data_IF_368930686366
#
_entry.id   IF_368930686366
#
_cell.length_a   1.000
_cell.length_b   1.000
_cell.length_c   1.000
_cell.angle_alpha   90.00
_cell.angle_beta   90.00
_cell.angle_gamma   90.00
#
_symmetry.space_group_name_H-M   'P 1'
#
loop_
_entity.id
_entity.type
_entity.pdbx_description
1 polymer ?
#
# COMPACT_ATOMS: atom_id res chain seq x y z
N UNK A 1 -22.55 -26.33 13.85
CA UNK A 1 -21.90 -25.30 12.93
C UNK A 1 -20.40 -24.80 13.38
N UNK A 2 -20.20 -24.75 11.79
CA UNK A 2 -18.56 -24.44 12.22
C UNK A 2 -18.67 -22.73 11.92
N UNK A 3 -18.07 -21.72 12.87
CA UNK A 3 -17.62 -20.62 12.78
C UNK A 3 -15.84 -20.41 11.89
N UNK A 4 -16.06 -19.42 11.46
CA UNK A 4 -14.92 -19.47 10.98
C UNK A 4 -14.82 -17.46 11.18
N UNK A 5 -13.57 -17.01 11.61
CA UNK A 5 -13.16 -16.29 12.17
C UNK A 5 -11.94 -15.41 11.10
N UNK A 6 -11.77 -14.79 10.37
CA UNK A 6 -11.28 -14.08 9.76
C UNK A 6 -11.29 -12.24 9.44
N UNK A 7 -10.23 -11.73 9.21
CA UNK A 7 -9.67 -10.25 9.36
C UNK A 7 -10.21 -9.60 8.29
N UNK A 8 -10.40 -8.29 8.07
CA UNK A 8 -11.23 -7.66 7.27
C UNK A 8 -11.86 -7.63 5.62
N UNK A 9 -12.89 -7.35 4.86
CA UNK A 9 -12.96 -7.36 3.74
C UNK A 9 -12.08 -8.22 2.55
N UNK A 10 -10.65 -7.64 3.23
CA UNK A 10 -9.77 -7.74 1.94
C UNK A 10 -9.50 -8.83 1.52
N UNK A 11 -9.76 -9.88 3.11
CA UNK A 11 -9.24 -10.95 2.90
C UNK A 11 -10.48 -11.93 2.83
N UNK A 12 -11.54 -11.91 3.21
CA UNK A 12 -12.59 -12.17 2.79
C UNK A 12 -13.21 -12.16 1.12
N UNK A 13 -13.01 -11.40 0.66
CA UNK A 13 -12.96 -11.18 -0.73
C UNK A 13 -11.92 -12.03 -1.38
N UNK A 14 -10.61 -12.03 -1.05
CA UNK A 14 -9.23 -12.59 -1.24
C UNK A 14 -9.70 -14.50 -1.02
N UNK A 15 -10.34 -15.07 -0.11
CA UNK A 15 -10.41 -16.31 0.05
C UNK A 15 -12.33 -16.74 -0.07
N UNK A 16 -12.64 -15.92 -1.50
CA UNK A 16 -14.34 -15.64 -1.72
C UNK A 16 -14.57 -17.46 -1.66
N UNK A 17 -13.85 -17.48 -3.33
CA UNK A 17 -14.29 -18.72 -3.90
C UNK A 17 -14.04 -20.25 -2.61
N UNK A 18 -12.96 -20.02 -2.21
CA UNK A 18 -13.20 -21.34 -1.36
C UNK A 18 -14.07 -20.76 -0.05
N UNK A 19 -14.67 -19.68 0.29
CA UNK A 19 -15.61 -19.52 1.77
C UNK A 19 -17.26 -20.12 0.65
N UNK A 20 -16.97 -19.69 -0.74
CA UNK A 20 -17.99 -20.00 -1.31
C UNK A 20 -18.70 -21.84 -1.42
N UNK A 21 -17.40 -22.52 -1.75
CA UNK A 21 -17.41 -23.91 -2.02
C UNK A 21 -17.84 -24.23 0.29
N UNK A 22 -18.16 -23.79 1.46
CA UNK A 22 -18.54 -24.13 2.52
C UNK A 22 -19.16 -23.22 3.03
N UNK A 23 -20.71 -23.55 2.73
CA UNK A 23 -21.73 -22.42 2.68
C UNK A 23 -22.73 -22.36 3.97
N UNK A 24 -22.29 -23.68 4.69
CA UNK A 24 -22.67 -23.48 6.30
C UNK A 24 -21.83 -23.21 7.09
N UNK A 25 -20.55 -22.53 6.72
CA UNK A 25 -20.06 -21.75 7.82
C UNK A 25 -20.39 -20.34 8.10
N UNK A 26 -20.39 -19.79 9.40
CA UNK A 26 -20.36 -18.74 9.72
C UNK A 26 -19.65 -17.93 9.87
N UNK A 27 -19.66 -16.80 9.08
CA UNK A 27 -18.24 -15.51 9.05
C UNK A 27 -18.18 -14.81 9.99
N UNK A 28 -17.26 -14.52 11.04
CA UNK A 28 -16.76 -13.72 11.86
C UNK A 28 -15.61 -12.98 11.34
N UNK A 29 -16.07 -11.60 11.29
CA UNK A 29 -14.79 -10.36 11.27
C UNK A 29 -14.10 -10.22 11.96
N UNK A 30 -12.90 -9.91 12.59
CA UNK A 30 -12.14 -9.59 13.42
C UNK A 30 -10.60 -8.35 13.10
N UNK A 31 -10.43 -7.61 13.86
CA UNK A 31 -9.37 -6.47 13.07
C UNK A 31 -8.31 -6.66 11.99
N UNK A 32 -7.86 -8.09 12.45
CA UNK A 32 -6.82 -8.57 11.87
C UNK A 32 -6.66 -10.55 12.20
N UNK A 33 -5.81 -10.70 11.09
CA UNK A 33 -5.64 -12.60 10.97
C UNK A 33 -4.96 -13.06 11.82
N UNK A 34 -4.12 -12.22 12.51
CA UNK A 34 -3.40 -12.84 13.77
C UNK A 34 -3.70 -12.87 14.64
N UNK A 35 -4.60 -12.00 15.11
CA UNK A 35 -5.84 -11.80 16.40
C UNK A 35 -6.92 -12.80 15.73
N UNK A 36 -7.40 -13.38 14.94
CA UNK A 36 -7.89 -13.99 14.53
C UNK A 36 -7.79 -15.47 15.05
N UNK A 37 -6.53 -15.71 14.81
CA UNK A 37 -5.76 -16.46 15.09
C UNK A 37 -5.38 -16.72 16.99
N UNK A 38 -4.82 -15.74 16.89
CA UNK A 38 -5.11 -15.82 18.80
C UNK A 38 -6.30 -16.18 19.84
N UNK A 39 -7.37 -15.69 18.80
CA UNK A 39 -8.75 -15.73 19.58
C UNK A 39 -9.06 -17.35 19.13
N UNK A 40 -8.90 -18.09 18.51
CA UNK A 40 -8.92 -19.74 18.30
C UNK A 40 -8.40 -20.37 19.08
N UNK A 41 -7.08 -19.49 19.52
CA UNK A 41 -6.08 -20.51 20.70
C UNK A 41 -6.71 -20.58 22.07
N UNK A 42 -7.24 -18.92 22.45
CA UNK A 42 -7.69 -18.43 23.39
C UNK A 42 -9.29 -19.08 23.74
N UNK A 43 -10.14 -19.22 23.03
CA UNK A 43 -11.42 -20.09 22.88
C UNK A 43 -11.24 -21.33 23.52
N UNK A 44 -10.13 -21.79 22.60
CA UNK A 44 -9.67 -23.39 22.65
C UNK A 44 -11.19 -24.00 21.95
N UNK A 45 -11.87 -23.80 21.33
CA UNK A 45 -13.62 -24.12 20.74
C UNK A 45 -13.11 -24.91 19.43
N UNK A 46 -13.57 -26.47 19.37
CA UNK A 46 -13.08 -27.26 18.05
C UNK A 46 -14.09 -26.77 16.93
N UNK A 47 -14.81 -26.07 17.57
CA UNK A 47 -15.82 -25.70 16.17
C UNK A 47 -15.55 -24.59 15.32
N UNK A 48 -14.62 -23.89 15.80
CA UNK A 48 -14.49 -22.08 15.13
C UNK A 48 -12.72 -22.75 14.33
N UNK A 49 -12.50 -22.08 13.49
CA UNK A 49 -11.31 -21.95 12.69
C UNK A 49 -11.06 -20.00 12.34
N UNK A 50 -9.98 -20.05 11.95
CA UNK A 50 -9.40 -18.48 11.00
C UNK A 50 -8.88 -18.95 10.07
N UNK A 51 -8.52 -17.43 9.17
CA UNK A 51 -7.72 -17.33 8.56
C UNK A 51 -6.78 -16.82 8.96
N UNK A 52 -5.68 -17.34 8.92
CA UNK A 52 -4.49 -16.68 9.28
C UNK A 52 -2.85 -17.23 8.13
N UNK A 53 -2.03 -16.43 8.31
CA UNK A 53 -0.80 -16.87 7.62
C UNK A 53 -0.23 -18.29 8.76
N UNK A 54 0.33 -19.40 7.70
CA UNK A 54 1.22 -20.71 8.21
C UNK A 54 1.91 -20.28 9.44
N UNK A 55 2.98 -18.95 9.45
CA UNK A 55 3.56 -18.33 10.83
C UNK A 55 2.44 -18.56 11.92
N UNK A 56 1.93 -17.39 12.00
CA UNK A 56 0.76 -17.32 13.30
C UNK A 56 -0.11 -18.54 13.39
N UNK A 57 -0.44 -20.01 12.75
CA UNK A 57 -0.73 -20.60 12.73
C UNK A 57 0.39 -22.11 13.73
N UNK A 58 1.35 -21.72 13.51
CA UNK A 58 2.58 -22.42 14.31
C UNK A 58 2.83 -21.76 15.72
N UNK A 59 2.67 -20.43 15.48
CA UNK A 59 2.77 -19.69 16.52
C UNK A 59 2.23 -19.90 17.49
N UNK A 60 1.02 -20.31 17.08
CA UNK A 60 -0.37 -20.30 18.22
C UNK A 60 -0.42 -21.63 18.68
N UNK A 61 0.75 -22.79 17.49
CA UNK A 61 0.19 -24.59 17.88
C UNK A 61 -1.30 -24.90 17.69
N UNK A 62 -1.73 -23.92 16.63
CA UNK A 62 -2.92 -24.21 15.95
C UNK A 62 -2.80 -25.27 14.61
N UNK A 63 -3.96 -26.25 14.39
CA UNK A 63 -3.43 -27.18 13.53
C UNK A 63 -4.01 -26.71 12.14
N UNK A 64 -3.21 -26.60 10.81
CA UNK A 64 -3.29 -26.06 9.61
C UNK A 64 -4.09 -26.78 9.05
N UNK A 65 -5.73 -26.60 8.89
CA UNK A 65 -6.44 -27.26 7.84
C UNK A 65 -6.70 -27.22 6.78
N UNK A 66 -6.45 -26.37 5.55
CA UNK A 66 -6.22 -26.08 4.82
C UNK A 66 -5.03 -24.89 3.95
N UNK A 67 -4.13 -24.92 2.73
CA UNK A 67 -3.15 -24.21 2.50
C UNK A 67 -3.42 -23.40 1.28
N UNK A 68 -2.99 -22.26 0.98
CA UNK A 68 -3.55 -21.69 -0.38
C UNK A 68 -5.02 -21.41 -0.47
N UNK A 69 -5.76 -21.21 0.35
CA UNK A 69 -7.13 -20.82 -0.11
C UNK A 69 -7.34 -19.53 -0.89
N UNK A 70 -6.07 -18.28 -0.98
CA UNK A 70 -6.31 -17.58 -1.68
C UNK A 70 -6.16 -17.84 -3.10
N UNK A 71 -7.32 -17.09 -4.07
CA UNK A 71 -7.06 -17.53 -5.26
C UNK A 71 -6.83 -16.53 -5.98
N UNK A 72 -5.93 -15.50 -5.89
CA UNK A 72 -5.26 -14.20 -6.11
C UNK A 72 -3.82 -14.07 -5.96
N UNK A 73 -2.78 -14.82 -6.39
CA UNK A 73 -1.28 -15.25 -5.81
C UNK A 73 -0.66 -13.74 -6.33
N UNK A 74 -0.75 -12.82 -6.42
CA UNK A 74 -0.59 -11.21 -7.21
C UNK A 74 -0.73 -10.45 -5.97
N UNK A 75 -0.90 -11.09 -4.72
CA UNK A 75 -1.06 -10.11 -3.45
C UNK A 75 0.43 -9.45 -3.55
N UNK A 76 0.68 -8.65 -2.88
CA UNK A 76 1.93 -7.67 -2.54
C UNK A 76 1.84 -6.70 -1.56
N UNK A 77 1.88 -6.89 -0.11
CA UNK A 77 2.06 -5.72 0.59
C UNK A 77 3.86 -4.49 0.63
N UNK A 78 3.58 -4.04 0.20
CA UNK A 78 5.07 -2.50 0.34
C UNK A 78 5.20 -2.15 1.76
N UNK A 79 5.97 -2.35 2.25
CA UNK A 79 6.55 -2.02 3.06
C UNK A 79 7.34 -0.49 3.19
N UNK A 80 7.35 0.66 3.82
CA UNK A 80 7.72 2.08 3.55
C UNK A 80 8.71 1.84 5.11
N UNK A 81 9.86 2.23 4.79
CA UNK A 81 10.69 2.53 5.78
C UNK A 81 10.51 3.91 5.92
N UNK A 82 10.37 4.54 6.87
CA UNK A 82 10.53 6.02 7.46
C UNK A 82 11.31 6.23 8.90
N UNK A 83 12.18 7.66 7.55
CA UNK A 83 13.25 8.10 8.94
C UNK A 83 13.21 9.66 9.29
N UNK A 84 13.74 9.84 10.15
CA UNK A 84 13.69 11.47 10.41
C UNK A 84 14.83 11.83 9.66
N UNK A 85 15.72 11.82 9.58
CA UNK A 85 17.03 11.90 8.63
C UNK A 85 16.74 11.49 7.09
N UNK A 86 16.72 12.30 6.03
CA UNK A 86 16.86 11.64 5.29
C UNK A 86 17.96 10.62 4.84
N UNK A 87 17.81 9.82 4.07
CA UNK A 87 18.36 8.52 3.73
C UNK A 87 18.59 8.31 2.41
N UNK A 88 19.53 8.43 1.62
CA UNK A 88 19.77 8.22 0.34
C UNK A 88 20.69 6.83 -0.01
N UNK A 89 19.92 5.90 -0.94
CA UNK A 89 20.66 5.08 -1.48
C UNK A 89 21.70 5.29 -2.65
N UNK A 90 23.10 4.57 -2.70
CA UNK A 90 24.29 5.11 -4.00
C UNK A 90 23.38 4.62 -5.18
N UNK A 91 22.27 3.48 -5.13
CA UNK A 91 22.42 2.68 -5.83
C UNK A 91 20.37 2.61 -5.92
N UNK A 92 19.96 4.12 -5.43
CA UNK A 92 18.67 3.69 -5.53
C UNK A 92 18.05 3.53 -7.09
N UNK A 93 16.66 3.52 -7.08
CA UNK A 93 16.20 3.40 -8.92
C UNK A 93 14.96 4.01 -9.00
N UNK A 94 13.86 4.50 -7.55
CA UNK A 94 12.92 5.34 -7.69
C UNK A 94 12.78 6.26 -6.67
N UNK A 95 12.01 7.25 -7.05
CA UNK A 95 12.30 8.69 -6.32
C UNK A 95 10.50 9.06 -6.14
N UNK A 96 10.47 9.00 -4.67
CA UNK A 96 9.10 9.89 -4.52
C UNK A 96 8.92 11.17 -3.79
N UNK A 97 7.85 11.91 -4.65
CA UNK A 97 7.66 13.44 -4.71
C UNK A 97 6.65 13.49 -4.08
N UNK A 98 6.19 14.83 -2.88
CA UNK A 98 5.04 15.51 -3.38
C UNK A 98 5.22 16.46 -3.79
N UNK A 99 4.03 17.49 -4.10
CA UNK A 99 4.17 18.59 -4.60
C UNK A 99 2.81 19.57 -4.32
N UNK A 100 2.31 20.37 -4.06
CA UNK A 100 0.67 21.01 -4.20
C UNK A 100 0.96 22.38 -5.08
N UNK A 101 0.10 22.48 -5.91
CA UNK A 101 0.00 23.38 -7.20
C UNK A 101 -1.25 23.98 -6.62
N UNK A 102 -1.32 25.35 -7.39
CA UNK A 102 -2.21 26.23 -7.71
C UNK A 102 -3.64 25.62 -8.41
N UNK A 103 -4.66 25.72 -8.06
CA UNK A 103 -6.00 25.48 -7.93
C UNK A 103 -6.48 25.85 -9.59
N UNK A 104 -5.60 25.34 -10.34
CA UNK A 104 -5.98 26.46 -12.30
C UNK A 104 -6.19 25.20 -13.04
N UNK A 105 -6.57 25.67 -14.00
CA UNK A 105 -6.79 24.50 -15.55
C UNK A 105 -5.34 24.32 -15.88
N UNK A 106 -5.04 22.99 -15.91
CA UNK A 106 -3.69 22.90 -17.07
C UNK A 106 -2.11 22.53 -15.78
N UNK A 107 -2.37 22.91 -14.61
CA UNK A 107 -1.90 23.35 -13.37
C UNK A 107 -0.53 21.73 -13.47
N UNK A 108 -1.79 20.63 -13.23
CA UNK A 108 -0.91 19.29 -12.91
C UNK A 108 -0.40 18.73 -14.45
N UNK A 109 -1.00 18.84 -15.89
CA UNK A 109 -0.57 18.52 -16.67
C UNK A 109 0.55 19.43 -16.97
N UNK A 110 0.67 20.71 -16.73
CA UNK A 110 2.22 21.20 -16.62
C UNK A 110 3.48 20.50 -16.22
N UNK A 111 3.26 19.81 -15.04
CA UNK A 111 3.70 19.74 -14.21
C UNK A 111 4.29 18.18 -14.30
N UNK A 112 3.12 17.28 -14.65
CA UNK A 112 3.57 15.98 -14.88
C UNK A 112 4.88 15.96 -15.99
N UNK A 113 4.39 16.91 -17.29
CA UNK A 113 5.36 17.47 -18.36
C UNK A 113 7.00 17.41 -18.01
N UNK A 114 6.82 17.62 -17.20
CA UNK A 114 8.31 17.69 -16.10
C UNK A 114 9.03 16.00 -16.37
N UNK A 115 8.07 15.52 -15.68
CA UNK A 115 8.79 14.24 -15.67
C UNK A 115 8.43 13.92 -17.43
N UNK A 116 7.68 13.80 -18.01
CA UNK A 116 7.19 13.11 -19.60
C UNK A 116 8.90 13.61 -20.35
N UNK A 117 8.46 14.80 -20.63
CA UNK A 117 10.08 15.43 -21.17
C UNK A 117 11.41 15.33 -20.95
N UNK A 118 11.39 14.66 -19.77
CA UNK A 118 12.80 14.02 -19.26
C UNK A 118 12.82 12.79 -19.32
N UNK A 119 11.89 12.08 -19.83
CA UNK A 119 11.93 10.61 -20.26
C UNK A 119 11.61 9.76 -18.78
N UNK A 120 11.52 10.16 -18.23
CA UNK A 120 11.05 9.60 -16.91
C UNK A 120 9.56 8.38 -16.82
N UNK A 121 9.80 7.52 -15.81
CA UNK A 121 8.83 6.53 -15.91
C UNK A 121 8.06 6.68 -14.59
N UNK A 122 6.79 7.12 -14.76
CA UNK A 122 6.00 7.73 -13.61
C UNK A 122 5.55 5.58 -13.07
N UNK A 123 5.46 5.52 -11.62
CA UNK A 123 5.04 4.46 -11.70
C UNK A 123 3.75 4.46 -10.29
N UNK A 124 3.38 5.50 -10.15
CA UNK A 124 2.37 6.33 -8.80
C UNK A 124 1.91 7.83 -8.87
N UNK A 125 0.77 7.74 -8.93
CA UNK A 125 0.23 9.72 -8.72
C UNK A 125 -0.93 9.34 -7.70
N UNK A 126 -0.73 10.26 -6.40
CA UNK A 126 -2.48 10.32 -5.50
C UNK A 126 -2.05 11.39 -4.87
N UNK A 127 -3.67 11.76 -5.62
CA UNK A 127 -3.79 13.62 -4.71
C UNK A 127 -4.61 12.97 -3.44
N UNK A 128 -4.37 13.89 -2.30
CA UNK A 128 -4.46 14.02 -1.37
C UNK A 128 -5.15 15.69 -1.15
N UNK A 129 -6.08 15.63 -0.31
CA UNK A 129 -6.89 17.12 -0.03
C UNK A 129 -6.00 18.00 0.84
N UNK A 130 -5.62 19.15 0.96
CA UNK A 130 -5.03 19.92 2.01
C UNK A 130 -5.94 20.03 2.85
N UNK A 131 -5.48 19.81 4.62
CA UNK A 131 -6.43 20.01 5.44
C UNK A 131 -6.39 21.61 5.51
N UNK A 132 -7.70 22.33 5.19
CA UNK A 132 -8.14 23.63 5.89
C UNK A 132 -7.75 24.57 4.59
N UNK A 133 -7.80 24.06 3.52
CA UNK A 133 -7.58 24.35 1.85
C UNK A 133 -8.65 23.99 1.25
N UNK A 134 -9.78 24.79 0.73
CA UNK A 134 -10.99 24.01 0.22
C UNK A 134 -10.61 23.52 -1.22
N UNK A 135 -10.69 22.97 -2.01
CA UNK A 135 -10.19 22.78 -3.29
C UNK A 135 -8.62 22.66 -3.74
N UNK A 136 -7.89 22.27 -3.05
CA UNK A 136 -6.52 22.49 -3.05
C UNK A 136 -5.98 20.74 -2.49
N UNK A 137 -5.58 20.66 -3.47
CA UNK A 137 -4.56 19.12 -3.28
C UNK A 137 -3.39 19.06 -3.07
N UNK A 138 -2.47 17.76 -2.39
CA UNK A 138 -1.43 17.67 -2.54
C UNK A 138 -0.88 16.38 -3.29
N UNK A 139 0.00 16.15 -4.55
CA UNK A 139 0.23 14.98 -5.37
C UNK A 139 1.52 13.90 -4.76
N UNK A 140 1.27 13.22 -4.42
CA UNK A 140 2.41 12.37 -4.40
C UNK A 140 2.35 11.44 -5.69
N UNK A 141 3.81 11.48 -5.82
CA UNK A 141 4.40 10.88 -7.06
C UNK A 141 5.48 10.33 -7.21
N UNK A 142 5.62 8.66 -7.39
CA UNK A 142 6.89 8.02 -7.69
C UNK A 142 7.16 8.03 -9.09
N UNK A 143 8.31 7.98 -9.21
CA UNK A 143 8.96 7.47 -10.70
C UNK A 143 10.05 6.80 -10.35
N UNK A 144 10.93 6.58 -11.72
CA UNK A 144 12.36 6.07 -11.67
C UNK A 144 12.98 6.73 -11.91
N UNK A 145 14.29 6.64 -11.13
CA UNK A 145 15.63 7.27 -11.48
C UNK A 145 16.35 7.40 -10.19
N UNK A 146 17.21 7.99 -10.25
CA UNK A 146 18.37 8.38 -9.09
C UNK A 146 18.67 9.80 -8.82
N UNK A 147 18.42 10.73 -7.67
CA UNK A 147 19.04 11.77 -7.74
C UNK A 147 20.31 12.10 -8.31
N UNK A 148 21.22 11.53 -8.94
CA UNK A 148 22.21 11.96 -9.52
C UNK A 148 21.65 11.71 -11.21
N UNK A 149 20.60 11.48 -11.37
CA UNK A 149 21.02 11.32 -13.13
C UNK A 149 20.35 13.07 -13.53
N UNK A 150 20.65 13.45 -14.74
CA UNK A 150 20.51 14.39 -15.42
C UNK A 150 19.45 15.34 -15.78
N UNK A 151 18.39 13.60 -15.95
CA UNK A 151 17.14 14.27 -16.22
C UNK A 151 16.20 13.99 -15.22
N UNK A 152 16.41 13.68 -14.32
CA UNK A 152 16.03 13.57 -12.89
C UNK A 152 15.90 14.99 -12.44
N UNK A 153 16.93 15.38 -12.20
CA UNK A 153 17.63 17.01 -11.71
C UNK A 153 16.78 17.96 -12.64
N UNK A 154 16.44 17.69 -13.92
CA UNK A 154 16.05 18.53 -14.88
C UNK A 154 14.39 18.96 -14.43
N UNK A 155 13.94 17.59 -14.55
CA UNK A 155 12.24 17.46 -14.40
C UNK A 155 12.23 18.33 -12.52
N UNK A 156 12.94 17.74 -11.47
CA UNK A 156 13.05 18.26 -10.06
C UNK A 156 13.00 19.35 -10.21
N UNK A 157 14.01 20.08 -10.76
CA UNK A 157 14.17 21.79 -10.78
C UNK A 157 12.85 22.58 -11.74
N UNK A 158 11.96 21.88 -13.07
CA UNK A 158 11.27 22.13 -13.25
C UNK A 158 9.73 22.41 -12.10
N UNK A 159 9.79 21.41 -11.86
CA UNK A 159 8.55 20.66 -10.78
C UNK A 159 8.86 21.91 -9.38
N UNK A 160 9.30 22.46 -9.09
CA UNK A 160 10.01 23.08 -8.15
C UNK A 160 9.85 24.54 -8.28
N UNK A 161 10.08 25.18 -9.74
CA UNK A 161 9.84 26.04 -10.15
C UNK A 161 8.01 26.65 -10.20
N UNK A 162 7.65 25.43 -10.39
CA UNK A 162 5.92 25.63 -10.93
C UNK A 162 5.45 25.63 -9.56
N UNK A 163 5.29 24.68 -8.05
CA UNK A 163 4.93 24.42 -7.81
C UNK A 163 5.02 25.05 -6.25
N UNK A 164 3.41 25.43 -5.58
CA UNK A 164 3.95 26.44 -4.62
C UNK A 164 4.76 25.66 -3.38
N UNK A 165 4.32 24.31 -3.31
CA UNK A 165 5.69 23.65 -2.43
C UNK A 165 6.27 21.80 -3.48
N UNK A 166 6.81 22.27 -3.07
CA UNK A 166 7.38 20.35 -3.55
C UNK A 166 8.66 20.13 -2.02
N UNK A 167 8.64 18.43 -1.99
CA UNK A 167 9.53 17.84 -1.14
C UNK A 167 10.16 16.90 -1.83
N UNK A 168 10.98 16.55 -1.80
CA UNK A 168 11.83 14.31 -1.94
C UNK A 168 11.09 14.34 -1.01
N UNK A 169 10.69 13.16 -0.63
CA UNK A 169 10.50 12.15 0.08
C UNK A 169 11.04 10.96 0.69
N UNK A 170 11.81 10.78 -0.72
CA UNK A 170 13.01 9.57 -0.51
C UNK A 170 13.64 8.93 -1.88
N UNK A 171 15.20 8.49 -1.77
CA UNK A 171 15.40 7.75 -3.03
C UNK A 171 15.70 6.76 -2.61
N UNK A 172 15.13 5.44 -3.33
CA UNK A 172 15.04 4.01 -3.01
C UNK A 172 15.39 3.01 -3.74
#
# INVERSE_FOLDING_TARGET
SCSLVGSEMCIRDRCGKYLESHPGWKKKEMENTAGSAKKIKEDNDKTQAAIASRQAGELYGLKILAENICYNGQNATRFVIVSKKPIYVKDAHKISIFFELPHESGTLYNMLSHIIYNGLNMTKIESRPITGKNWQYRFFVDFEGNLKDSAVKNALRGIEAEADRMRILGNY
#
